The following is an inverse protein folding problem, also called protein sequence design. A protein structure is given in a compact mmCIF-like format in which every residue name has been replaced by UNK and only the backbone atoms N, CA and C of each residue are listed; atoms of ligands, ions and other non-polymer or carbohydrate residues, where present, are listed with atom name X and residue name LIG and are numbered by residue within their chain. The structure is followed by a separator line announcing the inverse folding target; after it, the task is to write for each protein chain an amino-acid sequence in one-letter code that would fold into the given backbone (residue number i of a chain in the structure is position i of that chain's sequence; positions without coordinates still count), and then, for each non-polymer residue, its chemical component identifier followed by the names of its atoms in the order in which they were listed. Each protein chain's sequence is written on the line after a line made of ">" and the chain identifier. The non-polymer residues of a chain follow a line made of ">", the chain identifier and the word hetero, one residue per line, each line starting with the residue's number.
data_IF_672946682232
#
_entry.id   IF_672946682232
#
_cell.length_a   1.000
_cell.length_b   1.000
_cell.length_c   1.000
_cell.angle_alpha   90.00
_cell.angle_beta   90.00
_cell.angle_gamma   90.00
#
_symmetry.space_group_name_H-M   'P 1'
#
loop_
_entity.id
_entity.type
_entity.pdbx_description
1 polymer ?
#
# COMPACT_ATOMS: atom_id res chain seq x y z
N UNK A 1 -17.63 -0.73 1.98
CA UNK A 1 -16.96 0.01 1.34
C UNK A 1 -15.77 -0.29 0.93
N UNK A 2 -15.20 0.01 -0.18
CA UNK A 2 -13.80 -0.85 -0.86
C UNK A 2 -13.27 1.04 -0.89
N UNK A 3 -12.10 0.75 -0.78
CA UNK A 3 -10.74 2.06 -0.79
C UNK A 3 -9.74 1.80 -1.67
N UNK A 4 -9.35 2.63 -2.44
CA UNK A 4 -8.33 2.59 -3.23
C UNK A 4 -7.38 3.13 -2.64
N UNK A 5 -6.36 2.37 -2.39
CA UNK A 5 -4.90 2.85 -1.40
C UNK A 5 -3.88 3.14 -2.92
N UNK A 6 -3.28 4.41 -2.54
CA UNK A 6 -2.48 5.21 -3.93
C UNK A 6 -0.95 5.16 -3.04
N UNK A 7 0.01 5.27 -3.88
CA UNK A 7 1.30 5.86 -3.60
C UNK A 7 1.06 7.02 -3.91
N UNK A 8 1.55 8.45 -2.95
CA UNK A 8 1.42 9.47 -2.58
C UNK A 8 2.62 10.09 -3.36
N UNK A 9 3.69 9.30 -3.69
CA UNK A 9 4.94 9.58 -4.11
C UNK A 9 5.37 8.50 -5.47
N UNK A 10 6.27 8.87 -6.48
CA UNK A 10 7.14 8.36 -7.08
C UNK A 10 8.12 7.37 -6.96
N UNK A 11 8.43 6.34 -6.96
CA UNK A 11 9.67 5.70 -6.34
C UNK A 11 9.66 4.25 -6.64
N UNK A 12 10.12 2.98 -5.77
CA UNK A 12 9.90 1.77 -5.97
C UNK A 12 9.99 1.43 -4.55
N UNK A 13 8.96 0.19 -4.83
CA UNK A 13 8.58 -0.30 -3.42
C UNK A 13 9.78 -1.47 -3.38
N UNK A 14 10.01 -1.10 -2.22
CA UNK A 14 11.17 -1.77 -1.62
C UNK A 14 11.11 -3.03 -0.39
N UNK A 15 9.11 -2.28 0.06
CA UNK A 15 9.03 -4.12 0.38
C UNK A 15 7.52 -3.69 0.71
N UNK A 16 6.91 -5.33 0.43
CA UNK A 16 5.75 -5.52 0.75
C UNK A 16 5.33 -6.20 2.36
N UNK A 17 4.48 -5.33 3.04
CA UNK A 17 4.45 -5.45 4.51
C UNK A 17 2.87 -6.54 4.95
N UNK A 18 2.09 -6.15 4.03
CA UNK A 18 0.69 -6.64 4.33
C UNK A 18 0.55 -7.55 2.80
N UNK A 19 -0.49 -8.71 2.93
CA UNK A 19 -0.55 -9.45 1.87
C UNK A 19 -2.37 -9.70 1.89
N UNK A 20 -2.70 -10.55 0.68
CA UNK A 20 -3.64 -10.06 0.63
C UNK A 20 -4.65 -11.20 1.53
N UNK A 21 -5.84 -10.85 1.77
CA UNK A 21 -6.67 -11.74 3.30
C UNK A 21 -5.97 -11.26 4.69
N UNK A 22 -5.44 -10.03 4.56
CA UNK A 22 -4.89 -9.74 5.84
C UNK A 22 -6.05 -8.58 6.26
N UNK A 23 -5.83 -9.10 7.99
CA UNK A 23 -6.41 -8.15 8.50
C UNK A 23 -5.87 -6.47 8.97
N UNK A 24 -6.30 -5.30 8.72
CA UNK A 24 -5.58 -4.30 8.57
C UNK A 24 -6.36 -3.50 9.56
N UNK A 25 -5.69 -3.10 10.62
CA UNK A 25 -6.05 -1.98 11.09
C UNK A 25 -5.72 -0.61 10.77
N UNK A 26 -6.87 0.55 10.52
CA UNK A 26 -6.06 2.15 10.50
C UNK A 26 -4.69 2.37 10.39
N UNK A 27 -4.15 2.44 9.54
CA UNK A 27 -2.67 3.00 9.38
C UNK A 27 -1.81 1.72 9.90
N UNK A 28 -2.15 0.74 9.76
CA UNK A 28 -1.31 -0.11 9.40
C UNK A 28 -0.52 -0.19 7.63
N UNK A 29 0.68 -0.45 7.89
CA UNK A 29 1.54 -0.24 6.77
C UNK A 29 1.41 -1.28 5.74
N UNK A 30 1.01 -1.48 4.46
CA UNK A 30 0.52 -2.36 3.39
C UNK A 30 1.81 -2.43 2.80
N UNK A 31 2.99 -1.38 2.38
CA UNK A 31 4.06 -1.34 1.83
C UNK A 31 4.79 -0.33 1.79
N UNK A 32 6.14 -0.49 1.44
CA UNK A 32 7.02 0.64 1.91
C UNK A 32 7.48 1.23 0.78
N UNK A 33 7.61 2.37 0.05
CA UNK A 33 7.95 2.74 -1.47
C UNK A 33 9.42 3.84 -0.74
N UNK A 34 10.46 3.38 -1.62
CA UNK A 34 11.68 3.87 -1.66
C UNK A 34 11.45 5.28 -2.58
N UNK A 35 11.73 6.45 -2.18
CA UNK A 35 11.77 7.70 -2.32
C UNK A 35 12.84 8.75 -2.27
N UNK A 36 14.05 8.93 -3.05
CA UNK A 36 14.85 9.75 -2.78
C UNK A 36 16.20 9.31 -1.30
N UNK A 37 15.88 7.86 -1.07
CA UNK A 37 16.66 7.34 0.30
C UNK A 37 15.97 7.60 1.25
N UNK A 38 14.85 7.53 1.36
CA UNK A 38 13.75 7.79 2.13
C UNK A 38 12.43 7.03 2.04
N UNK A 39 12.08 5.96 3.01
CA UNK A 39 11.37 5.03 2.84
C UNK A 39 9.69 5.97 3.33
N UNK A 40 8.96 5.54 2.48
CA UNK A 40 7.48 6.02 2.58
C UNK A 40 6.57 5.02 3.07
N UNK A 41 6.00 4.79 3.82
CA UNK A 41 5.00 3.71 4.29
C UNK A 41 3.63 4.25 3.68
N UNK A 42 3.07 2.70 2.55
CA UNK A 42 1.52 3.11 2.40
C UNK A 42 0.90 2.75 3.07
N UNK A 43 -0.12 2.93 4.13
CA UNK A 43 -1.05 2.67 5.40
C UNK A 43 -2.34 2.06 4.80
N UNK A 44 -2.82 1.81 5.15
CA UNK A 44 -4.19 1.47 5.47
C UNK A 44 -5.12 2.60 5.37
N UNK A 45 -6.23 3.18 4.83
CA UNK A 45 -7.16 4.31 5.40
C UNK A 45 -7.99 4.00 6.36
N UNK A 46 -8.11 2.62 6.62
CA UNK A 46 -9.27 2.46 7.01
C UNK A 46 -9.19 0.71 7.81
N UNK A 47 -9.73 0.64 9.24
CA UNK A 47 -9.53 -0.54 9.43
C UNK A 47 -10.03 -2.02 8.09
N UNK A 48 -9.78 -3.01 8.05
CA UNK A 48 -10.32 -3.60 6.91
C UNK A 48 -9.69 -5.07 6.85
N UNK A 49 -9.98 -5.28 5.15
CA UNK A 49 -9.53 -6.51 4.46
C UNK A 49 -8.90 -5.95 3.46
N UNK A 50 -7.03 -6.36 3.70
CA UNK A 50 -6.59 -6.14 2.14
C UNK A 50 -6.68 -7.53 1.04
N UNK A 51 -8.15 -6.27 0.22
CA UNK A 51 -8.48 -7.41 -1.04
C UNK A 51 -7.37 -7.88 -2.30
N UNK A 52 -6.93 -6.62 -2.41
CA UNK A 52 -5.46 -6.54 -3.58
C UNK A 52 -4.74 -6.32 -3.57
N UNK A 53 -3.77 -6.44 -3.80
CA UNK A 53 -2.38 -5.60 -4.10
C UNK A 53 -2.05 -5.94 -5.52
N UNK A 54 -1.45 -4.24 -6.05
CA UNK A 54 -1.03 -4.54 -7.10
C UNK A 54 0.60 -4.02 -6.99
N UNK A 55 1.38 -4.04 -6.30
CA UNK A 55 2.47 -3.51 -6.14
C UNK A 55 3.39 -4.74 -5.79
N UNK A 56 4.37 -5.25 -6.49
CA UNK A 56 5.46 -6.10 -5.74
C UNK A 56 6.93 -5.85 -5.72
N UNK A 57 7.28 -6.17 -4.70
CA UNK A 57 8.95 -5.45 -4.32
C UNK A 57 9.47 -5.55 -5.73
N UNK A 58 10.29 -4.00 -5.99
CA UNK A 58 10.85 -3.74 -6.70
C UNK A 58 10.07 -2.91 -8.04
N UNK A 59 9.09 -3.34 -7.69
CA UNK A 59 8.32 -2.29 -9.12
C UNK A 59 8.15 -1.03 -8.55
N UNK A 60 8.70 -0.32 -9.61
CA UNK A 60 8.80 0.97 -9.95
C UNK A 60 6.78 1.88 -9.87
N UNK A 61 6.90 2.45 -8.90
CA UNK A 61 5.18 3.05 -9.03
C UNK A 61 5.60 4.59 -9.17
N UNK A 62 4.43 4.95 -9.95
CA UNK A 62 4.07 6.63 -9.97
C UNK A 62 2.88 7.33 -8.93
N UNK A 63 3.61 8.65 -8.91
CA UNK A 63 2.17 9.46 -7.69
C UNK A 63 0.63 9.18 -8.00
N UNK A 64 0.48 8.88 -6.97
CA UNK A 64 -1.00 8.36 -7.24
C UNK A 64 -1.68 7.70 -8.15
N UNK A 65 -0.63 6.43 -7.93
CA UNK A 65 -0.65 4.94 -8.73
C UNK A 65 -1.11 3.82 -7.80
N UNK A 66 -2.64 3.07 -7.80
CA UNK A 66 -2.99 2.64 -7.27
C UNK A 66 -2.03 1.72 -6.39
N UNK A 67 -1.96 0.93 -5.47
CA UNK A 67 -1.13 0.30 -4.93
C UNK A 67 -1.98 -1.52 -4.17
N UNK A 68 -3.37 -0.84 -3.38
CA UNK A 68 -4.05 -1.69 -3.42
C UNK A 68 -5.54 -1.50 -3.29
N UNK A 69 -6.11 -2.41 -2.42
CA UNK A 69 -7.53 -2.08 -2.48
C UNK A 69 -7.83 -2.70 -1.25
N UNK A 70 -8.67 -2.04 0.01
CA UNK A 70 -9.34 -2.26 1.37
C UNK A 70 -10.29 -2.36 1.25
N UNK A 71 -11.25 -3.37 1.56
CA UNK A 71 -12.19 -3.78 2.06
C UNK A 71 -12.83 -2.95 3.67
N UNK A 72 -13.39 -1.91 3.72
CA UNK A 72 -13.51 -1.22 5.41
C UNK A 72 -14.37 -2.28 6.00
N UNK A 73 -14.45 -2.26 7.08
CA UNK A 73 -15.51 -3.22 8.05
C UNK A 73 -16.69 -2.50 7.94
#
# INVERSE_FOLDING_TARGET
>A
MVYKVKSHVAGQVWKTVAKVGDQLAADDVIAIIECMKMEIPVVAPVAGTLVELFAAEKDIVAEDQDIAVVQGV
#
